data_IF_415936078683
#
_entry.id   IF_415936078683
#
_cell.length_a   1.000
_cell.length_b   1.000
_cell.length_c   1.000
_cell.angle_alpha   90.00
_cell.angle_beta   90.00
_cell.angle_gamma   90.00
#
_symmetry.space_group_name_H-M   'P 1'
#
loop_
_entity.id
_entity.type
_entity.pdbx_description
1 polymer ?
#
# COMPACT_ATOMS: atom_id res chain seq x y z
N UNK A 1 -25.80 -8.63 -6.70
CA UNK A 1 -25.13 -9.24 -5.56
C UNK A 1 -23.48 -8.47 -4.94
N UNK A 2 -23.53 -7.13 -5.11
CA UNK A 2 -21.98 -6.45 -5.25
C UNK A 2 -22.17 -5.84 -3.55
N UNK A 3 -22.36 -5.32 -3.12
CA UNK A 3 -21.86 -4.42 -1.95
C UNK A 3 -21.46 -4.60 -0.91
N UNK A 4 -22.71 -6.40 -0.33
CA UNK A 4 -22.36 -6.59 0.75
C UNK A 4 -21.13 -7.61 1.02
N UNK A 5 -20.41 -8.07 -0.06
CA UNK A 5 -19.41 -8.81 -0.22
C UNK A 5 -18.57 -7.66 -0.31
N UNK A 6 -18.58 -6.72 -0.87
CA UNK A 6 -17.27 -5.74 -0.33
C UNK A 6 -16.98 -5.04 0.51
N UNK A 7 -17.95 -4.17 1.16
CA UNK A 7 -18.01 -4.37 2.55
C UNK A 7 -17.31 -5.12 3.47
N UNK A 8 -17.58 -6.14 3.39
CA UNK A 8 -17.16 -7.86 4.07
C UNK A 8 -15.39 -7.68 4.00
N UNK A 9 -15.36 -7.94 2.87
CA UNK A 9 -13.91 -7.79 2.38
C UNK A 9 -13.02 -6.21 2.95
N UNK A 10 -13.79 -5.39 2.89
CA UNK A 10 -12.93 -4.11 3.88
C UNK A 10 -12.73 -4.63 4.80
N UNK A 11 -13.72 -5.10 5.54
CA UNK A 11 -13.82 -5.04 6.91
C UNK A 11 -12.80 -6.31 7.86
N UNK A 12 -12.70 -7.23 6.42
CA UNK A 12 -11.53 -8.33 7.08
C UNK A 12 -10.31 -8.13 6.47
N UNK A 13 -10.23 -6.62 5.64
CA UNK A 13 -8.68 -6.05 5.64
C UNK A 13 -8.51 -5.21 6.79
N UNK A 14 -8.84 -4.61 7.10
CA UNK A 14 -9.22 -3.51 8.36
C UNK A 14 -8.72 -4.36 9.70
N UNK A 15 -9.37 -6.02 9.68
CA UNK A 15 -9.01 -6.67 10.70
C UNK A 15 -7.59 -7.52 10.44
N UNK A 16 -7.21 -8.21 9.34
CA UNK A 16 -5.82 -8.56 9.12
C UNK A 16 -4.80 -7.48 9.13
N UNK A 17 -4.98 -6.31 9.10
CA UNK A 17 -3.78 -5.08 9.09
C UNK A 17 -3.37 -5.42 10.26
N UNK A 18 -3.82 -5.22 11.41
CA UNK A 18 -3.29 -5.38 12.93
C UNK A 18 -2.57 -6.76 13.13
N UNK A 19 -3.27 -7.66 12.61
CA UNK A 19 -2.74 -8.76 12.65
C UNK A 19 -1.46 -9.39 12.00
N UNK A 20 -1.78 -8.93 10.71
CA UNK A 20 -0.35 -8.77 10.35
C UNK A 20 0.76 -8.16 10.57
N UNK A 21 0.17 -7.02 11.32
CA UNK A 21 1.42 -6.25 11.78
C UNK A 21 2.05 -6.82 13.31
N UNK A 22 1.10 -7.58 13.94
CA UNK A 22 1.71 -8.19 15.21
C UNK A 22 2.37 -9.31 15.17
N UNK A 23 1.69 -10.46 14.14
CA UNK A 23 2.46 -11.53 13.17
C UNK A 23 4.18 -10.67 13.09
N UNK A 24 4.16 -10.01 12.43
CA UNK A 24 5.69 -9.49 11.98
C UNK A 24 6.42 -9.04 13.12
N UNK A 25 5.78 -8.12 14.46
CA UNK A 25 6.31 -7.65 15.54
C UNK A 25 7.14 -9.43 16.06
N UNK A 26 6.34 -9.99 16.09
CA UNK A 26 6.30 -11.92 17.02
C UNK A 26 7.64 -12.50 16.20
N UNK A 27 7.41 -12.67 14.97
CA UNK A 27 8.05 -13.18 14.48
C UNK A 27 8.95 -12.99 13.58
N UNK A 28 9.13 -11.49 12.86
CA UNK A 28 10.21 -11.31 12.13
C UNK A 28 10.28 -11.56 10.99
N UNK A 29 9.17 -12.46 10.38
CA UNK A 29 8.07 -12.26 8.88
C UNK A 29 6.88 -12.12 8.45
N UNK A 30 7.02 -11.50 7.53
CA UNK A 30 5.30 -11.37 7.09
C UNK A 30 4.18 -12.25 7.07
N UNK A 31 2.69 -11.81 7.37
CA UNK A 31 1.69 -12.44 7.22
C UNK A 31 1.59 -13.21 6.00
N UNK A 32 1.88 -12.72 4.48
CA UNK A 32 1.26 -13.03 3.55
C UNK A 32 0.88 -11.74 3.10
N UNK A 33 -0.03 -10.77 3.32
CA UNK A 33 -1.23 -9.70 2.85
C UNK A 33 -0.78 -8.43 2.48
N UNK A 34 0.15 -8.33 2.28
CA UNK A 34 0.62 -6.80 2.53
C UNK A 34 0.67 -6.18 1.16
N UNK A 35 -0.04 -7.00 0.17
CA UNK A 35 -0.39 -6.59 -1.12
C UNK A 35 -2.01 -6.14 -1.18
N UNK A 36 -3.12 -6.62 -0.29
CA UNK A 36 -4.24 -6.50 0.04
C UNK A 36 -4.36 -5.52 1.07
N UNK A 37 -3.74 -5.10 1.88
CA UNK A 37 -3.52 -4.40 3.04
C UNK A 37 -2.62 -2.73 2.02
N UNK A 38 -2.22 -3.19 0.85
CA UNK A 38 -1.66 -2.13 0.57
C UNK A 38 -3.04 -1.21 -0.35
N UNK A 39 -3.58 -2.20 -1.03
CA UNK A 39 -4.68 -1.86 -1.93
C UNK A 39 -5.57 -1.56 -0.99
N UNK A 40 -6.25 -1.48 -0.09
CA UNK A 40 -7.29 -1.34 1.33
C UNK A 40 -6.62 0.11 1.17
N UNK A 41 -5.19 0.07 2.45
CA UNK A 41 -4.62 1.57 2.73
C UNK A 41 -4.74 2.75 1.46
N UNK A 42 -4.57 2.32 0.32
CA UNK A 42 -4.67 3.40 -0.63
C UNK A 42 -6.43 3.90 -1.00
N UNK A 43 -7.01 2.82 -1.23
CA UNK A 43 -8.15 3.04 -1.48
C UNK A 43 -8.91 3.75 -0.37
N UNK A 44 -8.74 3.75 1.27
CA UNK A 44 -9.13 4.41 2.29
C UNK A 44 -8.23 5.96 1.88
N UNK A 45 -7.31 5.96 1.81
CA UNK A 45 -6.44 7.41 1.88
C UNK A 45 -6.89 7.89 1.11
N UNK A 46 -7.00 7.52 -0.56
CA UNK A 46 -7.01 8.38 -1.85
C UNK A 46 -8.62 8.82 -1.95
N UNK A 47 -9.44 7.37 -1.65
CA UNK A 47 -10.78 7.40 -2.02
C UNK A 47 -11.06 6.84 -2.69
N UNK A 48 -9.90 5.74 -3.12
CA UNK A 48 -10.32 5.01 -4.52
C UNK A 48 -11.61 3.71 -4.54
N UNK A 49 -11.81 3.54 -5.63
CA UNK A 49 -12.53 2.44 -5.62
C UNK A 49 -11.66 1.17 -6.30
N UNK A 50 -11.65 0.08 -5.20
CA UNK A 50 -11.31 -1.24 -5.21
C UNK A 50 -12.04 -2.19 -6.44
N UNK A 51 -11.55 -2.98 -7.44
CA UNK A 51 -11.90 -3.64 -8.43
C UNK A 51 -11.68 -4.90 -8.35
N UNK A 52 -12.68 -6.05 -8.32
CA UNK A 52 -12.40 -7.62 -8.45
C UNK A 52 -11.33 -8.27 -8.68
N UNK A 53 -10.72 -8.52 -8.00
CA UNK A 53 -9.69 -9.34 -8.22
C UNK A 53 -9.51 -10.18 -9.28
N UNK A 54 -10.29 -10.28 -10.14
CA UNK A 54 -10.16 -10.98 -11.38
C UNK A 54 -10.21 -9.95 -13.18
N UNK A 55 -9.84 -8.66 -11.99
CA UNK A 55 -9.97 -7.59 -13.33
C UNK A 55 -8.57 -7.48 -14.21
N UNK A 56 -8.61 -7.37 -15.46
CA UNK A 56 -7.18 -7.49 -16.50
C UNK A 56 -6.21 -6.77 -15.96
N UNK A 57 -5.44 -6.21 -15.19
CA UNK A 57 -4.65 -5.27 -15.37
C UNK A 57 -4.50 -3.80 -14.33
N UNK A 58 -5.28 -3.80 -13.60
CA UNK A 58 -5.56 -2.81 -12.12
C UNK A 58 -6.45 -3.27 -11.61
N UNK A 59 -6.15 -2.27 -10.23
CA UNK A 59 -6.72 -3.03 -8.74
C UNK A 59 -7.29 -1.86 -8.26
N UNK A 60 -7.48 -0.76 -8.95
CA UNK A 60 -8.76 0.35 -8.37
C UNK A 60 -8.96 1.21 -9.66
N UNK A 61 -10.00 2.15 -9.50
CA UNK A 61 -10.55 3.33 -9.76
C UNK A 61 -10.03 4.47 -9.52
N UNK A 62 -9.83 5.88 -9.98
CA UNK A 62 -10.32 7.04 -9.20
C UNK A 62 -11.05 7.37 -10.74
N UNK A 63 -12.17 7.80 -10.55
CA UNK A 63 -13.41 8.35 -11.41
C UNK A 63 -12.91 7.36 -12.72
N UNK A 64 -12.59 7.69 -13.89
CA UNK A 64 -12.32 6.62 -14.87
C UNK A 64 -10.94 6.61 -15.36
N UNK A 65 -9.81 6.59 -13.96
CA UNK A 65 -8.43 6.40 -14.27
C UNK A 65 -8.80 5.04 -13.54
N UNK A 66 -7.76 4.45 -14.29
CA UNK A 66 -7.11 2.98 -13.98
C UNK A 66 -5.61 2.88 -13.17
N UNK A 67 -6.09 2.95 -12.32
CA UNK A 67 -4.75 2.36 -11.26
C UNK A 67 -4.22 1.01 -10.71
N UNK A 68 -2.96 0.64 -11.15
CA UNK A 68 -2.26 -0.70 -10.84
C UNK A 68 -1.59 -0.07 -8.98
N UNK A 69 -2.20 -1.28 -8.26
CA UNK A 69 -1.68 -0.76 -6.57
C UNK A 69 -0.39 -2.02 -6.41
N UNK A 70 0.75 -1.02 -5.93
CA UNK A 70 1.65 -2.27 -5.70
C UNK A 70 2.42 -1.96 -4.08
N UNK A 71 1.80 -3.09 -3.01
CA UNK A 71 2.39 -3.08 -1.75
C UNK A 71 3.69 -3.30 -1.97
N UNK A 72 4.35 -2.93 -0.87
CA UNK A 72 5.66 -2.97 -0.09
C UNK A 72 6.09 -2.45 1.06
N UNK A 73 5.90 -3.22 2.18
CA UNK A 73 6.40 -3.03 3.57
C UNK A 73 7.93 -3.11 3.46
N UNK A 74 8.40 -2.34 4.35
CA UNK A 74 9.84 -1.94 4.84
C UNK A 74 9.70 -1.40 6.26
N UNK A 75 10.95 -2.04 6.68
CA UNK A 75 11.44 -1.10 8.08
C UNK A 75 12.65 -0.90 8.58
N UNK A 76 13.32 -0.44 9.53
CA UNK A 76 14.96 0.36 9.62
C UNK A 76 15.75 -0.95 9.51
N UNK A 77 15.58 -2.15 9.85
CA UNK A 77 16.41 -3.08 9.41
C UNK A 77 15.91 -3.97 8.07
N UNK A 78 15.53 -3.41 7.00
CA UNK A 78 15.02 -3.98 5.75
C UNK A 78 16.21 -4.16 4.77
N UNK A 79 16.61 -5.03 4.78
CA UNK A 79 17.74 -5.59 3.64
C UNK A 79 17.46 -4.46 2.51
N UNK A 80 18.07 -4.21 1.77
CA UNK A 80 18.22 -3.29 0.42
C UNK A 80 17.84 -4.67 -0.92
N UNK A 81 17.93 -5.89 -0.78
CA UNK A 81 17.21 -6.52 -1.50
C UNK A 81 15.80 -6.91 -1.90
N UNK A 82 14.53 -6.61 -0.93
CA UNK A 82 13.32 -7.02 -0.91
C UNK A 82 12.79 -6.26 -2.22
N UNK A 83 12.75 -6.92 -3.26
CA UNK A 83 12.16 -7.12 -4.36
C UNK A 83 10.43 -6.72 -4.07
N UNK A 84 10.08 -5.52 -4.74
CA UNK A 84 8.48 -5.11 -4.84
C UNK A 84 7.81 -6.73 -6.01
N UNK A 85 6.67 -6.89 -6.22
CA UNK A 85 6.03 -7.54 -7.09
C UNK A 85 5.99 -7.31 -8.55
N UNK A 86 6.53 -8.37 -9.57
CA UNK A 86 6.50 -7.44 -10.44
C UNK A 86 5.11 -6.63 -11.36
N UNK A 87 5.33 -5.59 -11.98
CA UNK A 87 4.38 -4.54 -12.29
C UNK A 87 3.88 -5.70 -14.06
N UNK A 88 3.06 -5.81 -14.20
CA UNK A 88 2.36 -6.49 -15.43
C UNK A 88 2.67 -5.54 -16.61
N UNK A 89 3.25 -5.71 -17.69
CA UNK A 89 2.83 -5.01 -18.41
C UNK A 89 2.18 -5.15 -19.89
N UNK A 90 1.46 -4.12 -20.47
CA UNK A 90 0.53 -4.71 -21.10
C UNK A 90 -1.04 -4.99 -20.89
N UNK A 91 -1.31 -3.94 -19.59
CA UNK A 91 -2.49 -4.23 -18.98
C UNK A 91 -2.83 -2.82 -19.39
N UNK A 92 -4.25 -2.96 -19.23
CA UNK A 92 -5.44 -1.54 -19.52
C UNK A 92 -4.98 -0.63 -18.33
N UNK A 93 -3.92 -0.09 -18.25
CA UNK A 93 -3.82 0.61 -17.09
C UNK A 93 -3.03 2.42 -17.58
N UNK A 94 -3.79 2.98 -16.77
CA UNK A 94 -3.27 4.25 -16.82
C UNK A 94 -1.88 5.20 -16.20
N UNK A 95 -1.84 4.46 -14.53
CA UNK A 95 -1.32 4.61 -13.48
C UNK A 95 -0.93 3.69 -12.78
N UNK A 96 0.33 3.39 -11.88
CA UNK A 96 1.05 2.75 -10.91
C UNK A 96 1.21 3.39 -9.92
N UNK A 97 0.45 2.53 -8.73
CA UNK A 97 0.88 3.30 -7.42
C UNK A 97 1.45 2.75 -6.54
N UNK A 98 2.62 3.16 -6.08
CA UNK A 98 3.60 1.83 -4.82
C UNK A 98 3.46 2.68 -3.39
N UNK A 99 2.66 1.77 -2.79
CA UNK A 99 2.30 2.24 -1.44
C UNK A 99 3.56 1.54 -0.47
N UNK A 100 3.94 2.55 0.39
CA UNK A 100 5.07 2.19 1.15
C UNK A 100 4.56 1.96 2.49
N UNK A 101 4.79 0.91 2.97
CA UNK A 101 3.90 0.64 4.54
C UNK A 101 5.18 0.13 5.52
N UNK A 102 5.05 0.57 6.61
CA UNK A 102 6.11 0.07 7.57
C UNK A 102 5.85 -1.30 7.96
N UNK A 103 6.62 -1.99 7.72
CA UNK A 103 6.57 -3.38 8.35
C UNK A 103 6.02 -4.01 10.00
N UNK A 104 5.96 -3.03 10.56
CA UNK A 104 5.72 -3.25 12.50
C UNK A 104 4.63 -2.68 12.38
N UNK A 105 3.73 -1.76 11.67
CA UNK A 105 2.15 -1.10 12.15
C UNK A 105 1.38 -1.78 10.41
N UNK A 106 2.34 -2.06 9.80
CA UNK A 106 1.85 -2.02 8.20
C UNK A 106 0.53 -0.63 7.83
N UNK A 107 1.22 0.42 8.04
CA UNK A 107 0.18 2.15 8.22
C UNK A 107 1.16 2.31 7.52
N UNK A 108 0.80 3.02 5.92
CA UNK A 108 1.14 3.52 4.88
C UNK A 108 2.32 5.05 5.15
N UNK A 109 3.63 4.64 4.89
CA UNK A 109 4.26 5.84 5.51
C UNK A 109 4.33 6.99 3.82
N UNK A 110 4.37 6.43 2.57
CA UNK A 110 4.53 7.29 1.52
C UNK A 110 3.93 6.42 0.36
N UNK A 111 3.05 7.20 -0.36
CA UNK A 111 2.61 6.79 -1.51
C UNK A 111 3.00 7.45 -2.78
N UNK A 112 3.35 7.19 -3.85
CA UNK A 112 4.65 7.28 -4.82
C UNK A 112 3.39 6.97 -6.23
N UNK A 113 3.17 7.89 -7.09
CA UNK A 113 2.25 7.47 -8.09
C UNK A 113 3.20 8.09 -9.61
N UNK A 114 2.60 7.18 -10.60
CA UNK A 114 3.39 7.81 -11.80
C UNK A 114 2.72 6.96 -13.17
N UNK A 115 2.78 7.90 -14.36
CA UNK A 115 1.53 7.24 -15.59
C UNK A 115 2.12 6.12 -15.83
N UNK A 116 1.99 4.99 -16.13
CA UNK A 116 2.02 3.65 -15.96
C UNK A 116 2.45 3.54 -17.84
N UNK A 117 2.74 4.28 -18.14
CA UNK A 117 3.29 4.11 -19.93
C UNK A 117 4.66 4.64 -19.09
N UNK A 118 5.01 5.32 -18.10
CA UNK A 118 6.64 6.04 -17.95
C UNK A 118 7.14 5.23 -17.25
N UNK A 119 6.02 3.98 -16.39
CA UNK A 119 7.25 2.95 -15.97
C UNK A 119 7.17 1.41 -16.70
N UNK A 120 6.76 1.46 -17.56
CA UNK A 120 6.51 0.61 -18.81
C UNK A 120 7.92 0.70 -19.53
N UNK A 121 7.95 2.13 -19.81
CA UNK A 121 9.07 2.44 -21.08
C UNK A 121 10.48 2.13 -20.29
N UNK A 122 10.22 2.44 -18.91
CA UNK A 122 12.03 2.54 -17.92
C UNK A 122 11.99 0.65 -17.61
N UNK A 123 10.93 -0.08 -17.45
CA UNK A 123 11.20 -1.56 -17.08
C UNK A 123 11.49 -1.87 -18.70
N UNK A 124 11.35 -1.59 -19.51
CA UNK A 124 11.99 -2.03 -21.07
C UNK A 124 13.90 -1.80 -21.45
N UNK A 125 13.71 -1.06 -20.42
CA UNK A 125 15.05 -0.29 -20.86
C UNK A 125 16.32 -1.25 -20.41
N UNK A 126 17.32 -1.76 -20.77
CA UNK A 126 18.25 -3.11 -20.60
C UNK A 126 19.13 -2.44 -19.60
N UNK A 127 19.56 -3.38 -18.84
CA UNK A 127 20.54 -3.01 -17.49
C UNK A 127 20.19 -2.92 -16.67
N UNK A 128 20.93 -2.61 -15.79
CA UNK A 128 21.02 -1.54 -14.16
C UNK A 128 20.64 -0.67 -14.09
N UNK A 129 20.62 0.24 -15.18
CA UNK A 129 20.11 1.76 -15.13
C UNK A 129 18.85 2.07 -15.64
N UNK A 130 17.98 0.75 -15.95
CA UNK A 130 16.29 0.63 -15.29
C UNK A 130 16.12 1.11 -14.28
N UNK A 131 16.69 1.06 -13.33
CA UNK A 131 16.65 0.99 -11.98
C UNK A 131 16.50 2.05 -11.11
N UNK A 132 17.73 3.23 -11.64
CA UNK A 132 18.40 4.81 -11.27
C UNK A 132 17.63 5.12 -11.63
N UNK A 133 17.28 5.42 -12.86
CA UNK A 133 16.63 6.78 -13.34
C UNK A 133 15.32 7.04 -13.16
N UNK A 134 14.09 6.25 -13.20
CA UNK A 134 12.71 5.86 -13.17
C UNK A 134 12.14 6.19 -11.91
N UNK A 135 12.77 6.37 -10.42
CA UNK A 135 12.16 7.09 -9.58
C UNK A 135 11.82 8.05 -9.70
N UNK A 136 13.00 9.67 -11.13
CA UNK A 136 12.18 10.93 -10.71
C UNK A 136 10.91 10.90 -11.24
N UNK A 137 10.19 10.11 -11.48
CA UNK A 137 8.48 10.14 -12.35
C UNK A 137 7.61 10.14 -11.26
N UNK A 138 7.85 9.72 -10.27
CA UNK A 138 6.69 9.08 -9.06
C UNK A 138 6.40 11.00 -8.62
N UNK A 139 5.06 11.28 -8.09
CA UNK A 139 5.13 12.03 -7.56
C UNK A 139 4.61 11.41 -5.84
N UNK A 140 5.33 11.93 -4.66
CA UNK A 140 5.01 11.88 -3.87
C UNK A 140 3.69 12.28 -2.69
N UNK A 141 2.90 11.39 -2.41
CA UNK A 141 1.94 11.72 -1.28
C UNK A 141 2.57 11.23 -0.26
N UNK A 142 2.87 11.95 1.05
CA UNK A 142 3.16 11.44 2.10
C UNK A 142 1.85 11.20 3.21
N UNK A 143 1.40 10.01 3.49
CA UNK A 143 0.40 9.53 4.62
C UNK A 143 0.17 10.50 5.39
N UNK A 144 -0.53 11.18 5.54
CA UNK A 144 -0.91 11.86 7.23
C UNK A 144 -1.62 11.05 7.97
N UNK A 145 -0.99 10.18 8.91
CA UNK A 145 -1.30 9.31 9.75
C UNK A 145 -2.63 10.36 10.98
N UNK A 146 -3.59 9.52 11.28
CA UNK A 146 -4.83 10.26 12.33
C UNK A 146 -3.71 10.75 13.26
N UNK A 147 -3.57 12.17 13.98
CA UNK A 147 -3.29 12.50 14.96
C UNK A 147 -3.61 11.97 16.16
N UNK A 148 -3.44 10.84 16.68
CA UNK A 148 -3.24 9.88 18.12
C UNK A 148 -3.45 11.23 19.02
N UNK A 149 -4.90 10.95 19.31
CA UNK A 149 -5.58 11.69 20.19
C UNK A 149 -4.81 11.77 21.63
N UNK A 150 -4.59 12.58 22.22
CA UNK A 150 -4.14 12.28 23.67
C UNK A 150 -4.79 12.00 24.39
N UNK A 151 -4.67 10.54 25.12
CA UNK A 151 -5.41 9.84 26.19
C UNK A 151 -5.00 10.61 27.16
N UNK A 152 -6.17 11.30 28.12
CA UNK A 152 -6.49 11.96 28.94
C UNK A 152 -5.92 11.08 29.94
N UNK A 153 -4.78 11.46 30.92
CA UNK A 153 -4.31 10.90 31.82
C UNK A 153 -5.09 11.01 33.11
N UNK A 154 -5.77 9.77 33.75
CA UNK A 154 -6.39 9.51 34.45
C UNK A 154 -5.36 9.70 35.62
N UNK A 155 -5.40 11.15 36.53
CA UNK A 155 -4.70 11.19 37.94
C UNK A 155 -5.68 10.39 38.65
N UNK A 156 -5.06 9.80 38.95
CA UNK A 156 -5.15 8.33 40.58
C UNK A 156 -5.15 9.71 41.36
N UNK A 157 -6.60 9.80 42.12
CA UNK A 157 -6.47 10.09 43.28
C UNK A 157 -6.75 9.56 44.55
N UNK A 158 -5.23 9.29 44.99
CA UNK A 158 -4.98 8.77 46.57
C UNK A 158 -4.94 10.48 46.86
N UNK A 159 -5.47 9.64 48.52
CA UNK A 159 -5.08 10.73 49.98
C UNK A 159 -5.88 12.15 50.06
N UNK A 160 -6.99 11.93 50.48
CA UNK A 160 -7.06 12.73 52.28
C UNK A 160 -8.45 12.31 52.32
#
# INVERSE_FOLDING_TARGET
MSNAHEVWVREILATVKPLGAEYYRLTGKPLGVTGEVAEYVAAETLGLTLVPARTVGYDALRGEERIQIKGRAYGANAKPGQRMSRIKLDAPCDTVLLVLLDNATLEAHEMWEAPYASVCECLARPGSKARGGCAKRFRVQTARGPRVGQRPENKTRDDE
#
